data_IF_424839584798
#
_entry.id   IF_424839584798
#
_cell.length_a   1.000
_cell.length_b   1.000
_cell.length_c   1.000
_cell.angle_alpha   90.00
_cell.angle_beta   90.00
_cell.angle_gamma   90.00
#
_symmetry.space_group_name_H-M   'P 1'
#
loop_
_entity.id
_entity.type
_entity.pdbx_description
1 polymer ?
#
# COMPACT_ATOMS: atom_id res chain seq x y z
N UNK A 1 -47.33 -36.18 -50.85
CA UNK A 1 -46.90 -34.88 -50.66
C UNK A 1 -46.39 -34.29 -49.29
N UNK A 2 -45.20 -34.57 -48.77
CA UNK A 2 -45.14 -34.68 -47.76
C UNK A 2 -44.15 -33.22 -47.81
N UNK A 3 -44.48 -31.83 -47.13
CA UNK A 3 -43.71 -31.01 -47.28
C UNK A 3 -42.80 -31.14 -45.47
N UNK A 4 -41.42 -30.85 -45.94
CA UNK A 4 -40.70 -30.76 -44.96
C UNK A 4 -40.43 -29.28 -44.90
N UNK A 5 -40.91 -29.18 -43.56
CA UNK A 5 -40.48 -27.79 -43.07
C UNK A 5 -38.80 -27.68 -42.32
N UNK A 6 -37.53 -26.71 -42.90
CA UNK A 6 -36.76 -26.60 -42.19
C UNK A 6 -36.79 -25.56 -41.29
N UNK A 7 -36.51 -25.52 -39.64
CA UNK A 7 -36.12 -24.76 -38.81
C UNK A 7 -34.70 -24.51 -38.71
N UNK A 8 -34.80 -23.15 -39.12
CA UNK A 8 -33.47 -22.28 -39.40
C UNK A 8 -33.21 -22.08 -37.54
N UNK A 9 -32.27 -22.42 -36.41
CA UNK A 9 -31.85 -22.33 -35.53
C UNK A 9 -30.94 -20.85 -35.70
N UNK A 10 -31.17 -19.70 -35.52
CA UNK A 10 -30.06 -18.80 -35.38
C UNK A 10 -29.44 -19.29 -33.83
N UNK A 11 -28.27 -19.31 -33.96
CA UNK A 11 -27.05 -19.20 -32.77
C UNK A 11 -26.41 -18.07 -32.67
N UNK A 12 -27.05 -16.75 -31.79
CA UNK A 12 -26.64 -15.92 -31.25
C UNK A 12 -25.13 -16.10 -30.65
N UNK A 13 -23.84 -16.25 -30.80
CA UNK A 13 -22.86 -16.12 -30.47
C UNK A 13 -22.89 -14.93 -29.59
N UNK A 14 -23.40 -14.87 -28.11
CA UNK A 14 -23.06 -14.02 -27.54
C UNK A 14 -21.69 -13.23 -27.32
N UNK A 15 -20.72 -12.58 -27.91
CA UNK A 15 -19.45 -12.01 -27.54
C UNK A 15 -19.47 -11.48 -25.89
N UNK A 16 -18.79 -12.28 -25.18
CA UNK A 16 -18.71 -11.56 -23.47
C UNK A 16 -17.68 -10.35 -23.67
N UNK A 17 -17.84 -9.01 -23.80
CA UNK A 17 -16.62 -8.51 -23.48
C UNK A 17 -16.45 -8.50 -22.34
N UNK A 18 -15.23 -9.33 -21.93
CA UNK A 18 -14.37 -9.26 -20.53
C UNK A 18 -14.50 -7.52 -20.61
N UNK A 19 -14.79 -6.79 -20.16
CA UNK A 19 -13.83 -5.70 -19.30
C UNK A 19 -13.12 -5.98 -18.63
N UNK A 20 -11.23 -5.57 -19.50
CA UNK A 20 -10.39 -6.07 -18.44
C UNK A 20 -10.72 -5.04 -17.78
N UNK A 21 -10.82 -5.28 -15.98
CA UNK A 21 -10.24 -4.32 -14.85
C UNK A 21 -8.98 -4.26 -14.92
N UNK A 22 -9.01 -2.78 -14.40
CA UNK A 22 -7.15 -2.33 -14.57
C UNK A 22 -7.05 -2.81 -13.52
N UNK A 23 -6.20 -3.12 -13.49
CA UNK A 23 -4.97 -4.26 -12.44
C UNK A 23 -3.88 -3.64 -12.13
N UNK A 24 -3.29 -3.23 -10.77
CA UNK A 24 -1.83 -2.94 -10.21
C UNK A 24 -1.16 -3.97 -11.23
N UNK A 25 -0.31 -2.93 -12.09
CA UNK A 25 1.05 -3.51 -12.77
C UNK A 25 2.01 -3.22 -12.27
N UNK A 26 3.44 -3.89 -12.29
CA UNK A 26 4.49 -3.73 -11.22
C UNK A 26 5.14 -2.70 -11.99
N UNK A 27 6.27 -1.86 -11.08
CA UNK A 27 7.13 -0.79 -11.82
C UNK A 27 8.00 -0.71 -13.25
N UNK A 28 8.22 -1.76 -13.08
CA UNK A 28 8.33 -2.44 -15.17
C UNK A 28 7.18 -3.33 -15.65
N UNK A 29 6.07 -3.39 -15.83
CA UNK A 29 5.30 -3.62 -16.18
C UNK A 29 4.92 -5.41 -15.87
N UNK A 30 5.29 -6.16 -14.39
CA UNK A 30 5.27 -7.37 -14.11
C UNK A 30 3.67 -7.47 -13.99
N UNK A 31 3.14 -8.67 -13.89
CA UNK A 31 1.86 -9.32 -13.63
C UNK A 31 1.52 -9.42 -12.10
N UNK A 32 0.55 -9.05 -11.70
CA UNK A 32 0.40 -9.38 -10.02
C UNK A 32 0.25 -10.80 -9.94
N UNK A 33 1.06 -11.06 -8.93
CA UNK A 33 0.64 -12.27 -8.33
C UNK A 33 -0.25 -12.42 -6.85
N UNK A 34 -1.05 -12.88 -6.52
CA UNK A 34 -2.04 -12.58 -5.41
C UNK A 34 -0.44 -13.27 -4.11
N UNK A 35 -0.83 -12.47 -3.43
CA UNK A 35 0.14 -12.57 -1.87
C UNK A 35 -0.03 -14.30 -1.14
N UNK A 36 -1.47 -14.56 -1.41
CA UNK A 36 -2.20 -15.75 -0.78
C UNK A 36 -1.37 -16.74 -1.35
N UNK A 37 -0.74 -16.96 -2.62
CA UNK A 37 -0.30 -17.98 -3.29
C UNK A 37 1.39 -17.89 -2.38
N UNK A 38 1.70 -17.38 -1.65
CA UNK A 38 3.05 -17.53 -1.40
C UNK A 38 3.22 -17.80 0.15
N UNK A 39 3.81 -18.98 -0.02
CA UNK A 39 3.25 -19.89 1.00
C UNK A 39 4.54 -20.55 1.35
N UNK A 40 5.54 -21.19 2.52
CA UNK A 40 6.16 -21.85 3.12
C UNK A 40 5.71 -23.37 3.71
N UNK A 41 6.02 -24.21 2.40
CA UNK A 41 5.79 -25.49 2.90
C UNK A 41 6.55 -26.33 4.93
N UNK A 42 6.04 -26.82 4.87
CA UNK A 42 6.72 -27.89 6.38
C UNK A 42 8.52 -27.91 5.96
N UNK A 43 8.30 -28.75 4.58
CA UNK A 43 9.77 -28.90 3.99
C UNK A 43 10.60 -27.87 4.15
N UNK A 44 10.24 -26.52 3.91
CA UNK A 44 10.82 -25.53 3.38
C UNK A 44 11.50 -24.94 4.69
N UNK A 45 10.39 -24.90 5.53
CA UNK A 45 10.92 -24.25 6.98
C UNK A 45 11.87 -25.28 7.47
N UNK A 46 11.84 -26.73 7.41
CA UNK A 46 12.36 -27.48 8.20
C UNK A 46 13.69 -27.54 7.69
N UNK A 47 14.17 -26.88 6.20
CA UNK A 47 15.23 -27.08 5.25
C UNK A 47 16.32 -25.58 5.87
N UNK A 48 15.30 -24.32 6.17
CA UNK A 48 16.05 -23.39 6.57
C UNK A 48 16.51 -23.62 7.89
N UNK A 49 16.21 -24.31 9.02
CA UNK A 49 16.21 -24.32 10.36
C UNK A 49 17.49 -24.85 10.65
N UNK A 50 18.57 -24.30 11.77
CA UNK A 50 19.71 -24.69 11.75
C UNK A 50 20.76 -24.31 10.74
N UNK A 51 20.35 -23.32 9.69
CA UNK A 51 21.45 -22.59 9.17
C UNK A 51 21.96 -21.35 9.63
N UNK A 52 21.34 -20.64 10.16
CA UNK A 52 21.57 -19.52 11.42
C UNK A 52 21.77 -18.30 10.41
N UNK A 53 21.00 -18.53 9.04
CA UNK A 53 20.52 -17.34 8.46
C UNK A 53 20.00 -15.79 9.48
N UNK A 54 20.12 -15.04 8.11
CA UNK A 54 19.83 -13.78 9.39
C UNK A 54 19.25 -12.72 7.87
N UNK A 55 18.35 -11.89 9.07
CA UNK A 55 17.86 -10.77 7.75
C UNK A 55 17.50 -9.53 8.42
N UNK A 56 17.85 -8.70 7.21
CA UNK A 56 17.78 -7.44 7.98
C UNK A 56 16.52 -6.48 7.47
N UNK A 57 15.56 -5.71 7.69
CA UNK A 57 14.78 -4.82 7.92
C UNK A 57 15.00 -3.34 7.68
N UNK A 58 15.20 -2.70 6.25
CA UNK A 58 15.03 -1.38 6.49
C UNK A 58 14.46 -0.83 5.93
N UNK A 59 13.65 -0.11 6.54
CA UNK A 59 12.32 1.02 6.21
C UNK A 59 13.12 2.27 6.34
N UNK A 60 12.15 2.91 5.13
CA UNK A 60 11.78 4.51 5.03
C UNK A 60 11.15 4.94 6.49
N UNK A 61 10.45 4.81 6.92
CA UNK A 61 10.09 5.42 8.35
C UNK A 61 9.81 4.56 9.12
N UNK A 62 8.89 5.06 10.26
CA UNK A 62 8.40 4.05 10.88
C UNK A 62 7.31 4.76 11.28
N UNK A 63 6.03 3.50 11.02
CA UNK A 63 4.26 4.22 11.56
C UNK A 63 4.06 2.61 11.97
N UNK A 64 2.48 2.91 11.96
CA UNK A 64 1.96 1.70 12.65
C UNK A 64 1.78 1.10 11.53
N UNK A 65 1.62 1.52 9.74
CA UNK A 65 2.11 0.30 8.77
C UNK A 65 3.33 -0.60 8.89
N UNK A 66 4.24 -0.09 8.70
CA UNK A 66 5.77 -0.14 9.16
C UNK A 66 5.97 -1.46 10.15
N UNK A 67 5.12 -0.51 11.33
CA UNK A 67 5.13 -1.76 12.56
C UNK A 67 4.62 -3.10 12.51
N UNK A 68 3.26 -3.28 11.25
CA UNK A 68 2.90 -4.55 11.27
C UNK A 68 3.57 -5.22 10.49
N UNK A 69 4.35 -4.12 9.16
CA UNK A 69 5.22 -5.43 8.18
C UNK A 69 6.57 -6.42 8.60
N UNK A 70 7.28 -4.76 9.92
CA UNK A 70 7.61 -5.37 10.56
C UNK A 70 7.23 -6.89 11.54
N UNK A 71 6.48 -6.46 11.88
CA UNK A 71 5.96 -7.85 13.18
C UNK A 71 5.61 -8.99 12.12
N UNK A 72 4.58 -9.06 11.12
CA UNK A 72 4.26 -9.79 10.11
C UNK A 72 5.55 -10.36 9.53
N UNK A 73 6.83 -9.90 8.97
CA UNK A 73 8.17 -10.08 8.99
C UNK A 73 9.25 -11.05 9.86
N UNK A 74 9.31 -10.67 11.00
CA UNK A 74 9.81 -11.13 12.01
C UNK A 74 9.15 -12.62 12.45
N UNK A 75 7.45 -12.88 12.60
CA UNK A 75 6.87 -13.77 13.08
C UNK A 75 7.31 -15.13 11.98
N UNK A 76 7.30 -14.42 10.35
CA UNK A 76 7.53 -15.55 9.61
C UNK A 76 9.17 -16.09 9.78
N UNK A 77 9.92 -15.42 9.61
CA UNK A 77 10.97 -15.24 9.96
C UNK A 77 11.17 -16.80 10.50
N UNK A 78 11.09 -16.18 12.20
CA UNK A 78 10.94 -16.91 13.32
C UNK A 78 10.39 -18.31 13.61
N UNK A 79 9.72 -18.65 12.51
CA UNK A 79 8.90 -20.17 11.88
C UNK A 79 9.92 -20.98 11.77
N UNK A 80 11.00 -20.01 10.75
CA UNK A 80 12.28 -21.08 10.07
C UNK A 80 13.67 -20.80 11.27
N UNK A 81 13.61 -19.92 12.16
CA UNK A 81 14.97 -19.83 12.73
C UNK A 81 16.01 -18.82 12.16
N UNK A 82 15.08 -18.02 11.10
CA UNK A 82 16.31 -16.78 10.92
C UNK A 82 15.96 -15.27 11.87
N UNK A 83 17.14 -15.32 12.04
CA UNK A 83 17.32 -14.03 12.99
C UNK A 83 17.37 -12.84 12.08
N UNK A 84 16.60 -12.02 12.78
CA UNK A 84 16.28 -10.54 12.56
C UNK A 84 17.37 -9.44 13.50
N UNK A 85 18.70 -9.80 12.73
CA UNK A 85 19.67 -8.56 13.07
C UNK A 85 19.86 -6.94 13.21
N UNK A 86 19.19 -6.57 12.16
CA UNK A 86 19.16 -5.65 12.33
C UNK A 86 17.45 -5.10 11.58
N UNK A 87 16.60 -3.84 12.08
CA UNK A 87 16.06 -2.59 12.08
C UNK A 87 16.05 -1.08 11.55
N UNK A 88 15.82 -0.90 10.67
CA UNK A 88 16.62 0.99 10.68
C UNK A 88 15.46 1.42 9.94
N UNK A 89 15.25 2.68 10.71
CA UNK A 89 13.89 3.59 10.35
C UNK A 89 15.07 4.88 9.43
N UNK A 90 14.73 5.09 8.39
CA UNK A 90 15.73 6.48 7.50
C UNK A 90 14.71 7.43 7.88
N UNK A 91 13.50 7.85 8.49
CA UNK A 91 12.49 9.02 9.10
C UNK A 91 12.70 9.78 7.39
N UNK A 92 12.12 9.18 6.02
CA UNK A 92 12.02 10.00 4.86
C UNK A 92 13.52 10.00 4.08
N UNK A 93 14.76 10.24 4.84
CA UNK A 93 16.17 10.68 4.16
C UNK A 93 16.91 9.56 3.69
N UNK A 94 17.11 10.07 2.63
CA UNK A 94 17.51 9.00 1.40
C UNK A 94 18.85 8.78 2.07
N UNK A 95 19.75 9.50 2.36
CA UNK A 95 20.99 9.76 2.76
C UNK A 95 21.51 8.72 4.01
N UNK A 96 20.48 8.80 5.04
CA UNK A 96 20.37 8.23 6.34
C UNK A 96 19.94 6.37 5.71
N UNK A 97 18.93 6.41 4.81
CA UNK A 97 19.02 4.78 4.14
C UNK A 97 20.25 4.87 3.57
N UNK A 98 21.03 5.12 3.00
CA UNK A 98 22.26 5.00 2.11
C UNK A 98 22.69 4.09 3.35
N UNK A 99 22.92 5.15 4.47
CA UNK A 99 23.54 5.07 5.75
C UNK A 99 23.43 3.47 6.35
N UNK A 100 22.17 3.53 6.29
CA UNK A 100 21.75 2.50 7.26
C UNK A 100 21.77 1.07 6.16
N UNK A 101 21.98 0.99 4.90
CA UNK A 101 21.66 -0.07 4.01
C UNK A 101 23.89 -0.64 4.43
N UNK A 102 24.50 0.19 4.64
CA UNK A 102 25.51 0.24 4.51
C UNK A 102 26.04 -0.59 5.98
N UNK A 103 25.24 0.02 7.09
CA UNK A 103 25.65 -0.87 8.44
C UNK A 103 24.76 -2.01 8.37
N UNK A 104 23.76 -2.31 7.94
CA UNK A 104 23.02 -3.43 7.60
C UNK A 104 23.95 -4.54 6.65
N UNK A 105 24.86 -4.14 6.19
CA UNK A 105 25.32 -4.91 5.30
C UNK A 105 26.79 -5.63 6.14
N UNK A 106 27.09 -4.83 6.77
CA UNK A 106 28.11 -5.37 8.24
C UNK A 106 27.38 -6.56 9.16
N UNK A 107 26.24 -7.02 9.39
CA UNK A 107 25.96 -7.73 9.59
C UNK A 107 25.87 -8.99 9.25
N UNK A 108 26.37 -8.70 7.67
CA UNK A 108 26.01 -9.84 6.79
C UNK A 108 24.64 -10.89 6.75
N UNK A 109 23.60 -9.96 6.54
CA UNK A 109 22.35 -10.72 6.13
C UNK A 109 22.53 -11.60 4.61
N UNK A 110 21.56 -12.84 5.00
CA UNK A 110 21.56 -13.47 3.54
C UNK A 110 19.86 -12.55 3.28
N UNK A 111 18.72 -12.04 3.73
CA UNK A 111 17.99 -11.44 3.34
C UNK A 111 17.55 -10.58 3.90
N UNK A 112 17.84 -9.73 2.56
CA UNK A 112 17.34 -7.58 3.04
C UNK A 112 16.06 -7.43 2.88
N UNK A 113 14.57 -6.87 3.67
CA UNK A 113 13.69 -6.84 3.13
C UNK A 113 13.60 -5.17 3.31
N UNK A 114 13.01 -4.47 2.40
CA UNK A 114 14.01 -2.69 1.84
C UNK A 114 12.22 -2.12 1.25
N UNK A 115 11.81 -1.23 1.92
CA UNK A 115 11.04 0.06 1.08
C UNK A 115 12.17 1.11 0.69
N UNK A 116 13.04 0.78 -0.53
CA UNK A 116 13.91 2.14 -1.28
C UNK A 116 13.00 3.14 -1.35
N UNK A 117 13.78 4.50 -0.69
CA UNK A 117 13.03 5.67 -0.70
C UNK A 117 13.26 6.62 -2.16
N UNK A 118 14.85 6.35 -2.82
CA UNK A 118 15.23 7.26 -3.89
C UNK A 118 15.63 5.66 -5.10
N UNK A 119 15.23 5.72 -6.34
CA UNK A 119 15.13 4.48 -7.06
C UNK A 119 16.49 4.72 -7.29
N UNK A 120 17.46 5.63 -7.56
CA UNK A 120 19.24 5.87 -8.02
C UNK A 120 20.07 5.64 -6.77
N UNK A 121 20.24 6.78 -5.49
CA UNK A 121 20.84 6.42 -4.48
C UNK A 121 20.14 4.96 -4.18
N UNK A 122 19.33 4.37 -3.91
CA UNK A 122 18.77 3.14 -3.11
C UNK A 122 19.69 1.77 -4.74
N UNK A 123 20.02 2.09 -5.67
CA UNK A 123 20.26 1.12 -6.47
C UNK A 123 21.83 1.05 -6.29
N UNK A 124 22.41 2.36 -5.86
CA UNK A 124 23.74 2.54 -5.45
C UNK A 124 24.25 1.41 -3.95
N UNK A 125 23.49 1.64 -3.82
CA UNK A 125 23.73 1.42 -1.95
C UNK A 125 23.61 -0.27 -1.68
N UNK A 126 22.65 -0.97 -2.43
CA UNK A 126 22.04 -2.27 -2.49
C UNK A 126 23.22 -2.76 -3.31
N UNK A 127 24.33 -2.01 -4.26
CA UNK A 127 25.25 -2.95 -4.88
C UNK A 127 26.06 -4.10 -4.51
N UNK A 128 26.40 -4.20 -2.91
CA UNK A 128 27.24 -4.82 -2.61
C UNK A 128 26.31 -5.94 -2.34
N UNK A 129 25.18 -5.51 -1.89
CA UNK A 129 24.08 -6.76 -0.99
C UNK A 129 23.70 -7.46 -1.85
N UNK A 130 23.59 -7.28 -3.55
CA UNK A 130 23.65 -7.95 -4.84
C UNK A 130 25.47 -9.03 -4.99
N UNK A 131 26.37 -8.15 -5.13
CA UNK A 131 27.40 -8.88 -4.92
C UNK A 131 27.92 -10.30 -4.03
N UNK A 132 27.42 -9.97 -3.01
CA UNK A 132 27.77 -10.87 -1.71
C UNK A 132 26.18 -12.16 -1.99
N UNK A 133 24.86 -12.17 -2.67
CA UNK A 133 24.29 -12.72 -3.14
C UNK A 133 22.92 -13.30 -2.08
N UNK A 134 23.04 -11.54 -1.41
CA UNK A 134 22.34 -11.24 -0.10
C UNK A 134 20.52 -11.25 -1.20
N UNK A 135 19.44 -11.74 -0.68
CA UNK A 135 18.06 -11.90 -1.25
C UNK A 135 17.26 -10.76 -0.41
N UNK A 136 17.26 -9.78 -1.96
CA UNK A 136 16.66 -8.57 -1.78
C UNK A 136 15.26 -9.06 -2.31
N UNK A 137 14.55 -8.27 -0.93
CA UNK A 137 12.81 -7.82 -0.97
C UNK A 137 12.40 -6.80 -1.30
N UNK A 138 11.77 -5.89 -1.87
CA UNK A 138 11.03 -4.91 -1.65
C UNK A 138 9.85 -4.85 -1.43
N UNK A 139 9.53 -3.58 -1.05
CA UNK A 139 8.26 -3.17 -0.31
C UNK A 139 7.94 -2.19 -1.32
N UNK A 140 6.95 -2.34 -2.35
CA UNK A 140 6.37 -1.38 -3.66
C UNK A 140 7.43 -0.96 -4.39
N UNK A 141 8.45 -0.01 -3.97
CA UNK A 141 9.13 0.45 -4.46
C UNK A 141 10.62 -0.72 -5.10
N UNK A 142 10.91 -0.34 -6.54
CA UNK A 142 12.00 -0.64 -7.26
C UNK A 142 13.50 -0.03 -7.47
N UNK A 143 15.02 0.03 -6.75
CA UNK A 143 15.82 0.54 -7.28
C UNK A 143 16.02 0.52 -8.55
N UNK A 144 16.32 1.41 -9.37
CA UNK A 144 16.91 1.87 -10.73
C UNK A 144 17.75 0.87 -11.80
N UNK A 145 16.93 0.27 -12.48
CA UNK A 145 17.56 -0.44 -13.32
C UNK A 145 17.81 -2.33 -12.82
N UNK A 146 17.07 -2.28 -11.47
CA UNK A 146 17.16 -3.75 -10.94
C UNK A 146 16.58 -5.07 -11.72
N UNK A 147 16.94 -5.95 -11.57
CA UNK A 147 16.10 -7.14 -12.85
C UNK A 147 15.78 -8.07 -11.84
N UNK A 148 14.71 -8.87 -12.02
CA UNK A 148 14.27 -9.71 -10.89
C UNK A 148 15.04 -11.32 -11.28
N UNK A 149 15.10 -12.24 -10.30
CA UNK A 149 15.89 -13.02 -10.42
C UNK A 149 17.51 -13.11 -10.31
N UNK A 150 18.27 -11.63 -10.68
CA UNK A 150 19.77 -11.77 -10.44
C UNK A 150 19.71 -10.82 -9.40
N UNK A 151 18.86 -9.36 -9.04
CA UNK A 151 19.57 -8.57 -8.12
C UNK A 151 18.04 -8.29 -7.38
N UNK A 152 16.93 -8.78 -7.44
CA UNK A 152 16.20 -8.64 -6.57
C UNK A 152 15.03 -10.27 -6.51
N UNK A 153 14.58 -10.36 -5.31
CA UNK A 153 13.66 -11.31 -4.94
C UNK A 153 12.32 -11.88 -6.25
N UNK A 154 11.63 -10.64 -5.23
CA UNK A 154 10.41 -9.83 -5.58
C UNK A 154 10.18 -8.45 -4.87
N UNK A 155 8.94 -8.37 -5.31
CA UNK A 155 8.47 -6.72 -5.39
C UNK A 155 7.30 -7.18 -4.54
N UNK A 156 7.00 -6.84 -3.45
CA UNK A 156 5.52 -7.17 -2.36
C UNK A 156 4.82 -5.90 -2.04
N UNK A 157 3.75 -5.61 -2.83
CA UNK A 157 2.63 -4.65 -2.04
C UNK A 157 1.26 -4.63 -1.86
N UNK A 158 0.86 -3.86 -1.82
CA UNK A 158 -0.62 -3.95 -1.80
C UNK A 158 -1.47 -3.39 -3.48
N UNK A 159 -2.87 -4.01 -3.67
CA UNK A 159 -3.16 -3.38 -4.77
C UNK A 159 -3.39 -1.88 -4.99
N UNK A 160 -2.62 -1.24 -5.15
CA UNK A 160 -2.47 0.02 -5.40
C UNK A 160 -3.54 0.77 -6.30
N UNK A 161 -4.23 -0.08 -7.51
CA UNK A 161 -5.18 1.00 -8.30
C UNK A 161 -6.46 0.25 -7.45
N UNK A 162 -6.23 -0.69 -6.79
CA UNK A 162 -7.71 -0.88 -5.98
C UNK A 162 -8.12 -0.09 -5.21
N UNK A 163 -6.99 0.38 -3.92
CA UNK A 163 -6.87 0.83 -3.12
C UNK A 163 -7.69 2.52 -3.37
N UNK A 164 -6.67 3.23 -4.22
CA UNK A 164 -7.02 4.55 -5.06
C UNK A 164 -8.35 4.28 -5.50
N UNK A 165 -8.95 3.00 -6.39
CA UNK A 165 -10.41 3.14 -6.41
C UNK A 165 -11.34 3.04 -5.21
N UNK A 166 -11.08 2.06 -4.42
CA UNK A 166 -12.01 2.25 -3.50
C UNK A 166 -11.89 3.41 -2.78
N UNK A 167 -10.83 4.38 -2.49
CA UNK A 167 -10.77 5.29 -1.94
C UNK A 167 -11.69 6.41 -3.16
N UNK A 168 -11.65 6.52 -3.97
CA UNK A 168 -12.65 7.33 -5.19
C UNK A 168 -14.30 6.63 -4.65
N UNK A 169 -14.72 5.27 -4.88
CA UNK A 169 -15.83 5.17 -4.17
C UNK A 169 -16.03 5.40 -2.81
N UNK A 170 -15.92 5.28 -2.11
CA UNK A 170 -15.86 5.71 -0.66
C UNK A 170 -16.33 7.27 -0.94
N UNK A 171 -15.35 8.31 -0.99
CA UNK A 171 -15.37 9.29 -1.57
C UNK A 171 -16.69 9.52 -2.09
N UNK A 172 -17.17 9.58 -3.23
CA UNK A 172 -18.03 9.57 -4.25
C UNK A 172 -19.55 9.14 -3.55
N UNK A 173 -19.64 8.07 -2.64
CA UNK A 173 -20.59 7.41 -2.08
C UNK A 173 -20.93 8.42 -1.14
N UNK A 174 -19.86 8.74 -0.40
CA UNK A 174 -20.16 10.16 0.90
C UNK A 174 -20.95 11.19 0.58
N UNK A 175 -20.46 11.78 -0.30
CA UNK A 175 -20.79 13.13 -1.28
C UNK A 175 -22.27 12.79 -2.39
N UNK A 176 -22.62 11.72 -2.36
CA UNK A 176 -23.97 11.35 -3.31
C UNK A 176 -23.64 11.80 -4.48
N UNK A 177 -22.66 11.41 -4.73
CA UNK A 177 -21.63 10.99 -6.45
C UNK A 177 -21.54 12.23 -7.40
N UNK A 178 -21.82 13.48 -6.61
CA UNK A 178 -21.71 15.10 -7.41
C UNK A 178 -21.17 15.62 -6.18
N UNK A 179 -20.24 17.08 -6.69
CA UNK A 179 -19.85 18.18 -5.61
C UNK A 179 -18.11 18.32 -6.32
N UNK A 180 -17.75 18.97 -5.34
CA UNK A 180 -16.32 19.77 -5.48
C UNK A 180 -15.00 18.42 -4.41
N UNK A 181 -13.88 18.15 -5.05
CA UNK A 181 -13.45 17.80 -4.56
C UNK A 181 -11.76 18.54 -4.56
N UNK A 182 -11.17 18.14 -3.29
CA UNK A 182 -9.72 18.39 -3.35
C UNK A 182 -9.02 16.99 -3.34
N UNK A 183 -7.56 17.47 -4.18
CA UNK A 183 -7.01 16.01 -4.10
C UNK A 183 -5.59 16.54 -3.82
N UNK A 184 -4.75 16.42 -2.56
CA UNK A 184 -4.14 16.00 -2.02
C UNK A 184 -3.07 14.87 -2.19
N UNK A 185 -2.42 14.98 -3.03
CA UNK A 185 -1.36 13.86 -3.50
C UNK A 185 0.21 14.07 -3.40
N UNK A 186 0.71 13.03 -3.37
CA UNK A 186 2.43 12.88 -3.39
C UNK A 186 3.30 13.41 -4.19
N UNK A 187 3.47 14.42 -4.41
CA UNK A 187 4.82 15.22 -4.80
C UNK A 187 5.80 15.03 -4.93
N UNK A 188 6.38 13.63 -5.34
CA UNK A 188 7.76 12.40 -5.39
C UNK A 188 7.28 11.57 -6.34
N UNK A 189 8.95 11.07 -6.85
CA UNK A 189 8.94 9.97 -7.60
C UNK A 189 8.84 8.85 -7.21
N UNK A 190 7.93 8.42 -6.59
CA UNK A 190 7.30 7.33 -5.31
C UNK A 190 6.23 6.51 -5.58
N UNK A 191 6.77 4.93 -6.27
CA UNK A 191 5.66 4.35 -7.12
C UNK A 191 4.88 4.11 -6.32
N UNK A 192 4.49 3.42 -5.09
CA UNK A 192 3.25 3.02 -4.42
C UNK A 192 2.56 4.32 -3.93
N UNK A 193 2.93 5.60 -3.69
CA UNK A 193 1.60 6.52 -3.86
C UNK A 193 1.26 7.10 -4.98
N UNK A 194 2.20 7.09 -5.88
CA UNK A 194 1.87 7.47 -7.53
C UNK A 194 0.63 6.86 -8.16
N UNK A 195 0.94 5.30 -7.81
CA UNK A 195 -0.26 4.61 -8.39
C UNK A 195 -1.42 4.79 -7.94
N UNK A 196 -1.84 4.69 -6.05
CA UNK A 196 -2.81 5.22 -5.59
C UNK A 196 -3.19 6.43 -6.07
N UNK A 197 -2.66 7.05 -5.95
CA UNK A 197 -2.72 8.63 -6.21
C UNK A 197 -3.63 8.70 -7.42
N UNK A 198 -3.03 8.22 -8.89
CA UNK A 198 -3.08 8.56 -10.01
C UNK A 198 -4.71 7.29 -9.67
N UNK A 199 -4.73 6.28 -9.54
CA UNK A 199 -5.98 5.21 -9.53
C UNK A 199 -7.42 6.11 -8.77
N UNK A 200 -7.02 6.66 -7.82
CA UNK A 200 -8.41 7.61 -7.26
C UNK A 200 -9.19 8.83 -8.32
N UNK A 201 -7.84 9.34 -9.06
CA UNK A 201 -7.84 10.50 -10.04
C UNK A 201 -8.56 10.18 -11.45
N UNK A 202 -8.32 8.99 -11.94
CA UNK A 202 -8.64 8.48 -12.74
C UNK A 202 -9.88 7.82 -12.58
N UNK A 203 -10.08 7.07 -11.82
CA UNK A 203 -11.87 6.63 -11.17
C UNK A 203 -12.69 7.84 -10.90
N UNK A 204 -12.25 8.88 -10.32
CA UNK A 204 -13.42 10.13 -10.20
C UNK A 204 -13.57 10.68 -11.64
N UNK A 205 -12.69 10.65 -12.44
CA UNK A 205 -13.19 11.48 -13.50
C UNK A 205 -13.87 10.48 -14.64
N UNK A 206 -13.45 9.34 -14.54
CA UNK A 206 -14.07 8.48 -15.51
C UNK A 206 -15.39 7.75 -14.82
N UNK A 207 -15.33 7.71 -13.71
CA UNK A 207 -16.96 6.70 -13.09
C UNK A 207 -17.66 8.14 -12.49
N UNK A 208 -17.24 8.90 -12.11
CA UNK A 208 -17.98 9.93 -11.68
C UNK A 208 -18.09 11.40 -11.72
N UNK A 209 -18.50 11.27 -13.29
CA UNK A 209 -18.55 12.49 -14.57
C UNK A 209 -18.97 14.10 -13.43
N UNK A 210 -19.72 13.30 -12.44
CA UNK A 210 -20.42 15.04 -11.97
C UNK A 210 -19.73 15.84 -10.46
N UNK A 211 -18.52 14.37 -10.42
CA UNK A 211 -17.82 15.02 -9.01
C UNK A 211 -16.43 15.61 -10.01
N UNK A 212 -16.19 16.65 -9.34
CA UNK A 212 -15.28 17.67 -10.39
C UNK A 212 -13.50 18.00 -9.15
N UNK A 213 -12.58 17.31 -9.46
CA UNK A 213 -11.42 18.02 -8.85
C UNK A 213 -11.33 19.04 -9.33
N UNK A 214 -11.14 20.01 -8.21
CA UNK A 214 -11.20 21.46 -8.52
C UNK A 214 -9.67 22.16 -7.68
N UNK A 215 -9.73 21.27 -6.78
CA UNK A 215 -8.45 21.98 -6.17
C UNK A 215 -7.37 20.86 -6.26
N UNK A 216 -6.09 20.73 -6.53
CA UNK A 216 -5.18 19.23 -6.89
C UNK A 216 -3.89 20.57 -6.21
N UNK A 217 -3.35 19.98 -4.99
CA UNK A 217 -1.95 20.32 -4.36
C UNK A 217 -1.20 18.48 -4.05
N UNK A 218 0.63 19.31 -4.63
CA UNK A 218 1.24 18.47 -4.44
C UNK A 218 1.80 18.50 -2.84
N UNK A 219 2.08 16.80 -2.12
CA UNK A 219 2.87 16.92 -0.77
C UNK A 219 3.54 16.38 -0.93
N UNK A 220 4.97 16.86 -0.44
CA UNK A 220 6.50 15.78 -0.25
C UNK A 220 6.50 15.97 0.92
N UNK A 221 6.68 16.77 1.77
CA UNK A 221 6.46 16.98 3.20
C UNK A 221 5.25 16.80 3.98
N UNK A 222 4.98 15.20 4.97
CA UNK A 222 3.91 15.70 5.52
C UNK A 222 3.53 16.54 7.07
N UNK A 223 4.41 17.12 7.34
CA UNK A 223 4.47 18.49 8.23
C UNK A 223 3.55 19.53 7.85
N UNK A 224 3.69 19.88 6.38
CA UNK A 224 3.19 21.13 5.86
C UNK A 224 1.50 20.78 5.49
N UNK A 225 1.15 19.32 6.17
CA UNK A 225 -0.71 19.23 5.09
C UNK A 225 -1.50 20.03 6.17
N UNK A 226 -1.56 20.38 7.29
CA UNK A 226 -2.36 21.01 7.81
C UNK A 226 -2.26 22.64 6.96
N UNK A 227 -1.00 23.27 6.86
CA UNK A 227 -0.64 24.78 6.02
C UNK A 227 -1.66 24.54 4.70
N UNK A 228 -0.97 23.18 3.80
CA UNK A 228 -1.68 23.72 1.98
C UNK A 228 -3.35 23.54 2.66
N UNK A 229 -3.61 22.39 3.48
CA UNK A 229 -5.36 22.38 3.17
C UNK A 229 -5.78 23.41 3.48
N UNK A 230 -4.94 24.26 4.59
CA UNK A 230 -5.81 25.88 4.94
C UNK A 230 -6.30 26.64 3.94
N UNK A 231 -4.74 26.60 2.74
CA UNK A 231 -4.74 26.76 1.77
C UNK A 231 -5.74 26.67 0.59
N UNK A 232 -6.11 25.23 0.29
CA UNK A 232 -7.25 24.54 -0.25
C UNK A 232 -8.37 25.35 0.26
N UNK A 233 -8.53 25.13 1.92
CA UNK A 233 -10.03 25.41 2.09
C UNK A 233 -10.52 27.08 1.93
N UNK A 234 -9.40 27.86 1.91
CA UNK A 234 -10.19 29.52 2.25
C UNK A 234 -10.01 29.38 0.26
N UNK A 235 -9.56 28.70 -0.29
CA UNK A 235 -9.57 29.15 -2.17
C UNK A 235 -10.94 28.63 -2.68
N UNK A 236 -11.48 27.23 -1.91
CA UNK A 236 -12.44 26.44 -1.95
C UNK A 236 -13.35 26.38 -1.03
N UNK A 237 -13.61 27.62 -0.26
CA UNK A 237 -14.43 26.75 0.79
C UNK A 237 -15.83 26.12 0.91
N UNK A 238 -16.69 25.56 -0.51
CA UNK A 238 -17.33 24.96 -0.57
C UNK A 238 -17.29 23.51 -0.89
N UNK A 239 -15.89 23.28 -0.63
CA UNK A 239 -15.61 21.39 -1.21
C UNK A 239 -16.53 20.96 -0.01
N UNK A 240 -16.77 19.85 -1.10
CA UNK A 240 -17.69 18.40 -0.27
C UNK A 240 -16.80 17.07 -0.30
N UNK A 241 -15.63 17.21 -0.67
CA UNK A 241 -14.24 15.96 -0.22
C UNK A 241 -13.24 16.58 -0.57
N UNK A 242 -12.87 15.61 0.36
CA UNK A 242 -10.72 16.00 0.00
C UNK A 242 -9.88 14.07 0.17
N UNK A 243 -9.92 14.01 -0.52
CA UNK A 243 -9.05 13.01 -1.30
C UNK A 243 -7.25 13.49 -0.50
N UNK A 244 -6.56 11.98 0.34
CA UNK A 244 -5.50 12.93 1.05
C UNK A 244 -4.75 11.33 0.73
N UNK A 245 -3.42 11.38 0.06
CA UNK A 245 -2.78 10.07 -0.23
C UNK A 245 -2.14 9.35 0.78
N UNK A 246 -2.24 9.49 2.46
CA UNK A 246 -2.07 8.35 3.29
C UNK A 246 -2.39 9.50 4.55
N UNK A 247 -2.08 8.60 6.37
CA UNK A 247 -2.65 8.71 7.20
C UNK A 247 -1.95 10.05 7.43
N UNK A 248 -0.73 10.32 7.57
CA UNK A 248 0.19 10.88 8.43
C UNK A 248 -0.32 13.03 7.67
N UNK A 249 -0.49 12.77 6.44
CA UNK A 249 -0.66 14.27 6.09
C UNK A 249 -2.28 14.26 6.02
N UNK A 250 -2.99 12.99 6.42
CA UNK A 250 -4.40 12.93 6.39
C UNK A 250 -4.63 14.04 8.02
N UNK A 251 -3.68 13.48 9.10
CA UNK A 251 -4.23 14.08 10.29
C UNK A 251 -4.10 16.02 10.15
N UNK A 252 -3.11 16.09 9.72
CA UNK A 252 -2.83 17.63 9.30
C UNK A 252 -4.39 18.37 8.43
N UNK A 253 -4.80 17.73 7.29
CA UNK A 253 -6.20 18.00 7.17
C UNK A 253 -7.66 18.12 7.85
N UNK A 254 -7.36 17.57 8.23
CA UNK A 254 -8.41 17.15 9.87
C UNK A 254 -8.09 18.00 11.00
N UNK A 255 -6.66 18.10 10.90
CA UNK A 255 -6.31 19.76 11.71
C UNK A 255 -7.15 20.75 11.58
N UNK A 256 -6.94 21.23 9.86
CA UNK A 256 -7.01 22.20 9.05
C UNK A 256 -8.72 22.58 9.18
N UNK A 257 -9.10 21.30 9.33
CA UNK A 257 -10.73 21.23 8.90
C UNK A 257 -11.26 21.02 10.34
N UNK A 258 -11.08 20.70 11.28
CA UNK A 258 -11.48 21.38 12.65
C UNK A 258 -11.34 22.88 13.42
N UNK A 259 -9.72 23.91 12.81
CA UNK A 259 -9.80 24.86 13.15
C UNK A 259 -10.58 25.73 12.02
N UNK A 260 -11.02 25.46 10.96
CA UNK A 260 -12.04 26.13 10.42
C UNK A 260 -13.39 25.83 10.69
N UNK A 261 -13.51 24.98 11.53
CA UNK A 261 -14.93 24.42 12.02
C UNK A 261 -15.99 23.74 11.06
N UNK A 262 -15.00 23.08 9.91
CA UNK A 262 -15.65 22.39 9.25
C UNK A 262 -15.69 21.21 8.91
N UNK A 263 -17.24 20.61 9.10
CA UNK A 263 -17.79 19.37 9.57
C UNK A 263 -18.44 18.79 8.78
N UNK A 264 -18.57 19.81 7.56
CA UNK A 264 -19.69 19.20 6.16
C UNK A 264 -18.13 18.19 5.01
N UNK A 265 -17.35 19.27 4.68
CA UNK A 265 -16.26 18.39 3.87
C UNK A 265 -15.52 16.49 4.25
N UNK A 266 -16.05 16.09 3.41
CA UNK A 266 -15.53 14.33 3.54
C UNK A 266 -13.90 14.29 2.88
N UNK A 267 -13.58 13.60 4.23
CA UNK A 267 -12.00 13.14 3.89
C UNK A 267 -11.81 11.49 3.81
N UNK A 268 -11.55 11.40 2.76
CA UNK A 268 -10.64 9.59 2.34
C UNK A 268 -9.68 9.73 2.44
N UNK A 269 -8.87 8.80 3.31
CA UNK A 269 -7.44 8.91 2.54
C UNK A 269 -6.92 7.18 3.03
N UNK A 270 -6.10 6.84 2.67
CA UNK A 270 -4.98 5.53 2.98
C UNK A 270 -4.70 5.44 4.26
N UNK A 271 -4.44 3.65 4.33
CA UNK A 271 -3.83 3.62 5.81
C UNK A 271 -4.20 3.64 6.94
N UNK A 272 -3.98 3.10 8.15
CA UNK A 272 -5.19 3.20 9.27
C UNK A 272 -3.96 4.17 10.20
N UNK A 273 -5.23 5.28 10.80
CA UNK A 273 -3.99 5.72 12.35
C UNK A 273 -5.23 6.18 13.32
N UNK A 274 -4.86 6.11 14.54
CA UNK A 274 -5.58 6.43 15.41
C UNK A 274 -6.43 7.56 15.73
N UNK A 275 -5.77 9.10 14.99
CA UNK A 275 -6.51 9.95 14.66
C UNK A 275 -7.89 9.89 13.65
N UNK A 276 -7.21 9.40 12.68
CA UNK A 276 -8.28 9.37 11.40
C UNK A 276 -9.28 8.65 11.93
N UNK A 277 -8.85 7.26 12.58
CA UNK A 277 -9.65 5.90 13.03
C UNK A 277 -11.36 6.74 13.92
N UNK A 278 -10.39 7.36 15.16
CA UNK A 278 -11.10 8.60 16.14
C UNK A 278 -12.17 9.31 15.45
N UNK A 279 -11.44 9.93 14.64
CA UNK A 279 -12.52 11.53 13.84
C UNK A 279 -13.76 9.99 12.92
N UNK A 280 -13.17 9.12 12.33
CA UNK A 280 -14.39 8.67 12.12
C UNK A 280 -15.62 7.81 12.25
N UNK A 281 -15.12 6.85 13.85
CA UNK A 281 -16.06 6.34 14.37
C UNK A 281 -16.74 7.53 14.90
N UNK A 282 -16.28 8.78 15.82
CA UNK A 282 -17.16 9.98 16.48
C UNK A 282 -17.79 10.59 15.10
N UNK A 283 -18.15 10.13 13.68
CA UNK A 283 -18.55 10.46 12.76
C UNK A 283 -18.41 11.99 12.36
N UNK A 284 -17.27 11.95 12.28
CA UNK A 284 -16.02 13.59 11.96
C UNK A 284 -16.42 13.34 10.28
N UNK A 285 -15.14 14.09 9.99
CA UNK A 285 -14.62 14.11 8.54
C UNK A 285 -14.80 12.99 7.50
N UNK A 286 -13.81 11.89 8.54
CA UNK A 286 -13.12 10.57 7.67
C UNK A 286 -14.34 9.55 7.19
N UNK A 287 -14.67 9.54 6.51
CA UNK A 287 -15.82 8.33 5.83
C UNK A 287 -15.24 6.89 5.23
N UNK A 288 -13.95 6.76 5.40
CA UNK A 288 -13.33 5.57 4.94
C UNK A 288 -11.71 5.66 4.63
N UNK A 289 -11.21 4.35 5.68
CA UNK A 289 -9.93 4.12 5.17
C UNK A 289 -9.69 3.24 4.71
N UNK A 290 -8.51 3.28 3.28
CA UNK A 290 -8.39 1.92 2.92
C UNK A 290 -6.95 1.79 3.22
N UNK A 291 -7.43 0.71 4.06
CA UNK A 291 -6.22 -0.08 4.28
C UNK A 291 -4.93 -0.81 3.51
N UNK A 292 -4.11 -1.28 3.76
CA UNK A 292 -2.90 -2.15 3.74
C UNK A 292 -3.49 -3.41 4.31
N UNK A 293 -3.08 -4.34 3.75
CA UNK A 293 -2.77 -5.58 4.68
C UNK A 293 -1.03 -6.11 4.97
N UNK A 294 -0.66 -5.01 5.99
CA UNK A 294 0.42 -4.84 6.10
C UNK A 294 0.89 -5.92 6.86
N UNK A 295 0.43 -5.91 8.10
CA UNK A 295 1.19 -7.80 8.56
C UNK A 295 1.19 -8.72 7.39
N UNK A 296 0.46 -9.32 6.45
CA UNK A 296 0.39 -10.15 5.43
C UNK A 296 1.40 -9.67 4.45
N UNK A 297 1.96 -8.38 4.54
CA UNK A 297 3.10 -8.00 3.25
C UNK A 297 4.15 -8.61 3.78
N UNK A 298 4.57 -7.93 5.31
CA UNK A 298 5.76 -8.44 6.01
C UNK A 298 5.83 -9.87 5.32
N UNK A 299 4.68 -10.67 6.27
CA UNK A 299 5.02 -12.42 5.87
C UNK A 299 4.80 -12.61 4.72
N UNK A 300 4.52 -11.99 3.66
CA UNK A 300 4.99 -12.03 2.51
C UNK A 300 6.24 -11.96 2.16
N UNK A 301 7.01 -10.88 2.45
CA UNK A 301 8.27 -10.59 1.51
C UNK A 301 9.09 -11.70 2.82
N UNK A 302 8.86 -12.28 3.77
CA UNK A 302 10.07 -12.90 4.45
C UNK A 302 9.90 -14.63 3.86
N UNK A 303 8.56 -14.81 3.43
CA UNK A 303 8.42 -16.02 3.10
C UNK A 303 8.99 -16.09 1.63
N UNK A 304 9.12 -15.31 0.73
CA UNK A 304 9.42 -14.85 -0.30
C UNK A 304 11.19 -15.00 -0.33
N UNK A 305 11.64 -13.75 0.53
CA UNK A 305 13.02 -14.33 0.73
C UNK A 305 13.32 -15.49 1.09
N UNK A 306 13.05 -16.17 1.92
CA UNK A 306 13.07 -17.70 2.55
C UNK A 306 13.03 -18.92 1.39
N UNK A 307 11.94 -18.50 0.09
CA UNK A 307 12.05 -19.92 -0.72
C UNK A 307 13.05 -18.97 -1.96
N UNK A 308 13.54 -17.67 -2.39
CA UNK A 308 14.74 -17.31 -2.74
C UNK A 308 16.05 -17.78 -1.96
N UNK A 309 15.90 -18.23 -0.69
CA UNK A 309 17.53 -18.95 0.10
C UNK A 309 17.56 -20.41 -0.22
N UNK A 310 16.14 -21.08 -0.51
CA UNK A 310 15.94 -21.94 -0.41
C UNK A 310 16.48 -22.03 -2.04
N UNK A 311 16.86 -21.44 -3.11
CA UNK A 311 16.96 -21.26 -5.06
C UNK A 311 15.62 -21.65 -5.37
N UNK A 312 14.57 -21.50 -4.94
CA UNK A 312 13.05 -21.18 -5.48
C UNK A 312 13.16 -20.48 -6.29
N UNK A 313 12.04 -20.39 -7.40
CA UNK A 313 12.17 -19.28 -8.09
C UNK A 313 10.62 -18.35 -7.17
N UNK A 314 11.04 -17.39 -7.08
CA UNK A 314 9.67 -16.46 -6.58
C UNK A 314 9.21 -15.81 -7.32
N UNK A 315 8.07 -15.05 -7.87
CA UNK A 315 7.20 -14.04 -8.98
C UNK A 315 7.87 -13.06 -8.53
N UNK A 316 7.90 -12.15 -9.70
CA UNK A 316 8.64 -10.58 -9.63
C UNK A 316 7.71 -9.86 -8.87
N UNK A 317 6.48 -10.15 -9.07
CA UNK A 317 5.45 -8.71 -8.22
C UNK A 317 4.28 -9.41 -7.60
N UNK A 318 4.06 -9.07 -6.39
CA UNK A 318 3.00 -9.90 -6.00
C UNK A 318 2.90 -8.87 -4.69
N UNK A 319 0.86 -9.27 -5.11
CA UNK A 319 0.33 -7.77 -4.64
C UNK A 319 -1.01 -8.81 -3.67
N UNK A 320 -1.19 -7.93 -2.52
CA UNK A 320 -2.23 -8.28 -1.13
C UNK A 320 -3.36 -7.52 -1.71
N UNK A 321 -4.80 -8.38 -1.42
CA UNK A 321 -6.08 -7.30 -1.82
C UNK A 321 -6.24 -6.00 -0.80
N UNK A 322 -6.46 -4.70 -1.39
CA UNK A 322 -7.10 -3.80 -0.60
C UNK A 322 -8.09 -3.85 0.43
N UNK A 323 -8.07 -3.43 1.50
CA UNK A 323 -9.39 -3.32 2.34
C UNK A 323 -10.06 -2.06 2.93
N UNK A 324 -11.27 -2.41 2.23
CA UNK A 324 -11.87 -0.65 3.00
C UNK A 324 -12.11 -0.65 4.27
N UNK A 325 -11.74 -0.11 5.09
CA UNK A 325 -12.48 0.38 6.70
C UNK A 325 -13.63 1.23 6.27
N UNK A 326 -14.62 0.90 7.37
CA UNK A 326 -15.75 1.90 7.88
C UNK A 326 -15.79 1.97 9.25
N UNK A 327 -16.48 3.05 9.48
CA UNK A 327 -16.97 2.64 11.13
C UNK A 327 -17.59 1.74 11.59
N UNK A 328 -18.41 0.71 10.87
CA UNK A 328 -19.11 -0.30 11.49
C UNK A 328 -18.47 -1.11 11.32
N UNK A 329 -16.95 -1.74 10.58
CA UNK A 329 -16.56 -2.31 10.74
C UNK A 329 -14.42 -2.39 11.18
N UNK A 330 -14.40 -1.01 11.82
CA UNK A 330 -13.21 -0.52 12.26
C UNK A 330 -12.50 -1.18 13.17
N UNK A 331 -12.56 -1.80 13.56
CA UNK A 331 -12.11 -3.34 14.45
C UNK A 331 -11.83 -4.26 14.16
N UNK A 332 -12.04 -4.90 13.09
CA UNK A 332 -12.47 -6.24 12.38
C UNK A 332 -11.02 -5.23 11.38
N UNK A 333 -11.33 -4.43 10.74
CA UNK A 333 -10.14 -3.62 9.76
C UNK A 333 -8.88 -3.52 9.99
N UNK A 334 -8.89 -2.99 11.76
CA UNK A 334 -7.41 -3.27 12.57
C UNK A 334 -6.72 -4.46 12.39
N UNK A 335 -7.62 -5.95 12.98
CA UNK A 335 -7.21 -7.02 13.34
C UNK A 335 -6.56 -7.41 11.85
N UNK A 336 -7.12 -7.31 10.52
CA UNK A 336 -7.04 -7.63 9.16
C UNK A 336 -6.26 -6.85 8.45
N UNK A 337 -6.04 -5.41 8.60
CA UNK A 337 -4.48 -4.74 8.36
C UNK A 337 -3.32 -4.66 9.11
N UNK A 338 -3.26 -4.64 10.34
CA UNK A 338 -2.14 -4.70 11.05
C UNK A 338 -1.90 -5.90 12.21
N UNK A 339 -2.60 -6.64 12.47
CA UNK A 339 -3.13 -7.89 12.96
C UNK A 339 -2.71 -7.92 14.61
N UNK A 340 -3.62 -6.48 15.23
CA UNK A 340 -3.67 -6.46 16.34
C UNK A 340 -5.42 -5.59 16.51
N UNK A 341 -5.99 -5.41 17.85
CA UNK A 341 -7.01 -4.83 17.90
C UNK A 341 -6.77 -3.23 17.72
N UNK A 342 -7.71 -2.57 17.49
CA UNK A 342 -8.10 -1.56 17.01
C UNK A 342 -7.25 -0.41 18.35
N UNK A 343 -7.16 0.84 18.62
CA UNK A 343 -6.74 1.22 20.02
C UNK A 343 -8.02 1.40 20.50
N UNK A 344 -7.65 1.29 22.30
CA UNK A 344 -9.05 1.57 22.71
C UNK A 344 -9.95 2.88 22.67
N UNK A 345 -9.51 3.76 22.75
CA UNK A 345 -9.89 5.03 22.12
C UNK A 345 -10.90 4.97 20.90
N UNK A 346 -10.58 4.71 19.99
CA UNK A 346 -11.45 4.18 18.76
C UNK A 346 -12.59 3.19 18.83
N UNK A 347 -12.29 1.85 19.67
CA UNK A 347 -12.66 1.02 20.16
C UNK A 347 -14.25 1.72 20.95
N UNK A 348 -13.74 2.14 21.83
CA UNK A 348 -14.84 2.88 23.32
C UNK A 348 -15.66 3.87 22.24
N UNK A 349 -14.92 4.88 21.16
CA UNK A 349 -16.03 5.98 20.59
C UNK A 349 -16.71 5.34 19.32
N UNK A 350 -17.02 4.12 18.78
CA UNK A 350 -17.30 3.32 18.02
C UNK A 350 -18.45 2.36 18.98
N UNK A 351 -18.90 2.47 19.74
CA UNK A 351 -19.78 1.82 20.72
C UNK A 351 -20.85 2.99 20.94
#
# INVERSE_FOLDING_TARGET
MLIRTFLNAALLTGAMITVAQAQTVGPAGETATPSAEIKLSDSDIASLKGKGYKAALLWHTSSDFINAVSAGAKDEFAKAGVEVVVTTDAGFDAARQRSDIETALAAKPNVILALPLDPTTSAEAFKQAVTDGTKLVFLSNLPAGYKHGTDYAAIVTDDLFQMGKQAADALAKSIGGKGKVGYIFHDASYYVTNQRDQAFKTTIEKDYPDIKIVAEQGISDPARAEELANAMLLQNPDLDGIYVTWAEPAEGVLSALRGASNTKTKVVTLDLSEPAGLDMVKGGNVVALVADKAYELGRTMAATGMKSLLGQETPPFIVAPALTVTKADVGEGWKQSLNRDAPQSVLDAAK
#
